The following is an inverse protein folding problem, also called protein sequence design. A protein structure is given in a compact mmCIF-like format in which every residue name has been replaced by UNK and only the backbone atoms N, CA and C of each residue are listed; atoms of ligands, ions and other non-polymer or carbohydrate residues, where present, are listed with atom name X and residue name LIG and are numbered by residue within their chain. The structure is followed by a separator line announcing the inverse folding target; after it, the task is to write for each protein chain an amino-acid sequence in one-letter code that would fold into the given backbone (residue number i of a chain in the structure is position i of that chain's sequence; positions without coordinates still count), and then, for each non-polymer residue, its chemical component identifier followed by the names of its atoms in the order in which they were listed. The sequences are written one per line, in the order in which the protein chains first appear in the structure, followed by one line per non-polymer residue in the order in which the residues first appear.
data_IF_279108958140
#
_entry.id   IF_279108958140
#
_cell.length_a   1.000
_cell.length_b   1.000
_cell.length_c   1.000
_cell.angle_alpha   90.00
_cell.angle_beta   90.00
_cell.angle_gamma   90.00
#
_symmetry.space_group_name_H-M   'P 1'
#
loop_
_entity.id
_entity.type
_entity.pdbx_description
1 polymer ?
#
# COMPACT_ATOMS: atom_id res chain seq x y z
N UNK A 1 7.41 16.51 -10.59
CA UNK A 1 7.50 15.73 -9.58
C UNK A 1 8.25 14.14 -9.35
N UNK A 2 8.47 14.08 -8.26
CA UNK A 2 10.10 13.36 -8.26
C UNK A 2 9.34 12.18 -8.41
N UNK A 3 10.15 10.95 -8.46
CA UNK A 3 10.26 9.48 -8.18
C UNK A 3 10.33 9.44 -6.78
N UNK A 4 9.33 8.66 -6.05
CA UNK A 4 9.59 8.01 -4.63
C UNK A 4 10.71 6.34 -4.67
N UNK A 5 11.30 6.31 -3.81
CA UNK A 5 11.86 4.86 -3.18
C UNK A 5 11.02 4.47 -1.83
N UNK A 6 10.29 3.45 -2.30
CA UNK A 6 9.81 2.62 -0.47
C UNK A 6 10.94 1.25 -0.62
N UNK A 7 10.88 0.58 0.69
CA UNK A 7 11.81 -0.68 0.99
C UNK A 7 11.81 -1.49 -0.15
N UNK A 8 13.01 -1.68 -0.77
CA UNK A 8 12.40 -2.45 -1.66
C UNK A 8 12.31 -4.16 -1.30
N UNK A 9 11.74 -5.10 -1.76
CA UNK A 9 11.44 -6.11 -1.77
C UNK A 9 11.40 -7.21 -3.07
N UNK A 10 12.27 -7.45 -4.01
CA UNK A 10 12.79 -7.79 -5.68
C UNK A 10 11.64 -7.13 -6.40
N UNK A 11 12.39 -5.82 -6.87
CA UNK A 11 11.77 -5.64 -8.20
C UNK A 11 10.81 -6.82 -9.42
N UNK A 12 9.86 -7.34 -9.80
CA UNK A 12 9.62 -7.50 -10.97
C UNK A 12 8.34 -6.29 -11.33
N UNK A 13 8.37 -6.37 -12.56
CA UNK A 13 7.63 -5.82 -13.48
C UNK A 13 6.28 -6.52 -13.80
N UNK A 14 5.08 -6.06 -13.06
CA UNK A 14 3.48 -6.90 -13.72
C UNK A 14 3.00 -5.60 -14.55
N UNK A 15 3.10 -6.39 -16.15
CA UNK A 15 2.14 -5.62 -16.95
C UNK A 15 0.57 -5.91 -16.32
N UNK A 16 -0.43 -4.75 -16.20
CA UNK A 16 -1.17 -4.56 -16.09
C UNK A 16 -2.56 -4.94 -17.74
N UNK A 17 -3.56 -5.38 -17.46
CA UNK A 17 -4.49 -5.46 -19.29
C UNK A 17 -4.92 -3.63 -19.17
N UNK A 18 -4.45 -3.34 -20.62
CA UNK A 18 -5.00 -1.19 -20.51
C UNK A 18 -6.66 -2.00 -20.85
N UNK A 19 -7.43 -1.86 -19.96
CA UNK A 19 -9.00 -2.08 -20.23
C UNK A 19 -9.86 -0.73 -20.28
N UNK A 20 -9.36 0.57 -20.40
CA UNK A 20 -10.51 1.86 -20.06
C UNK A 20 -11.45 1.74 -20.79
N UNK A 21 -12.45 1.46 -20.38
CA UNK A 21 -14.16 2.21 -20.53
C UNK A 21 -13.94 3.79 -20.23
N UNK A 22 -13.78 4.45 -20.76
CA UNK A 22 -14.68 5.75 -21.16
C UNK A 22 -15.35 5.96 -21.89
N UNK A 23 -16.60 6.24 -21.05
CA UNK A 23 -18.30 6.56 -21.63
C UNK A 23 -18.22 8.01 -21.40
N UNK A 24 -18.21 8.43 -23.12
CA UNK A 24 -18.91 9.64 -23.08
C UNK A 24 -20.30 9.90 -22.94
N UNK A 25 -20.73 10.97 -21.91
CA UNK A 25 -22.41 11.60 -22.64
C UNK A 25 -22.52 12.59 -22.94
N UNK A 26 -24.04 12.91 -23.19
CA UNK A 26 -24.68 13.44 -24.72
C UNK A 26 -24.51 14.49 -25.18
N UNK A 27 -23.63 15.21 -24.46
CA UNK A 27 -23.67 16.65 -24.85
C UNK A 27 -21.82 17.24 -24.71
N UNK A 28 -20.98 16.14 -25.08
CA UNK A 28 -19.77 16.40 -25.68
C UNK A 28 -18.33 17.43 -25.39
N UNK A 29 -19.04 18.45 -24.33
CA UNK A 29 -17.38 19.28 -24.43
C UNK A 29 -17.28 19.54 -22.86
N UNK A 30 -16.58 19.13 -22.66
CA UNK A 30 -15.43 19.59 -22.01
C UNK A 30 -14.03 20.32 -22.79
N UNK A 31 -14.11 21.87 -22.11
CA UNK A 31 -12.96 22.20 -22.27
C UNK A 31 -12.02 22.25 -21.65
N UNK A 32 -10.68 21.22 -22.43
CA UNK A 32 -9.97 20.76 -22.20
C UNK A 32 -9.02 21.58 -23.22
N UNK A 33 -8.56 22.74 -21.97
CA UNK A 33 -7.26 23.55 -22.47
C UNK A 33 -6.40 22.36 -22.38
N UNK A 34 -5.45 22.51 -23.67
CA UNK A 34 -5.03 21.49 -23.76
C UNK A 34 -4.22 21.05 -22.72
N UNK A 35 -3.86 19.70 -22.37
CA UNK A 35 -2.90 19.37 -21.61
C UNK A 35 -1.46 19.46 -22.12
N UNK A 36 -0.64 20.03 -21.80
CA UNK A 36 0.68 20.68 -22.20
C UNK A 36 1.41 18.71 -21.81
N UNK A 37 2.85 18.69 -22.40
CA UNK A 37 3.29 17.67 -22.53
C UNK A 37 4.03 17.35 -20.72
N UNK A 38 3.90 18.82 -20.10
CA UNK A 38 4.30 18.95 -18.90
C UNK A 38 3.30 18.13 -17.48
N UNK A 39 1.96 18.18 -17.48
CA UNK A 39 0.94 17.61 -17.13
C UNK A 39 0.98 16.60 -17.31
N UNK A 40 0.99 15.81 -18.57
CA UNK A 40 1.15 14.24 -18.94
C UNK A 40 2.33 13.47 -18.12
N UNK A 41 3.47 14.25 -18.39
CA UNK A 41 4.96 13.73 -17.63
C UNK A 41 4.55 14.04 -15.52
N UNK A 42 3.96 14.49 -15.49
CA UNK A 42 3.64 14.84 -14.01
C UNK A 42 2.88 14.12 -13.74
N UNK A 43 1.57 13.23 -14.35
CA UNK A 43 0.39 12.45 -14.49
C UNK A 43 1.48 11.19 -14.73
N UNK A 44 2.04 10.64 -15.39
CA UNK A 44 2.32 9.52 -15.51
C UNK A 44 3.45 9.06 -14.64
N UNK A 45 4.29 10.27 -13.83
CA UNK A 45 5.15 10.42 -12.91
C UNK A 45 4.28 9.86 -11.57
N UNK A 46 3.19 10.19 -11.15
CA UNK A 46 2.27 10.19 -10.14
C UNK A 46 1.35 8.87 -10.06
N UNK A 47 1.13 8.14 -11.64
CA UNK A 47 0.94 7.20 -11.90
C UNK A 47 2.09 5.75 -11.24
N UNK A 48 3.43 6.07 -12.18
CA UNK A 48 4.35 5.23 -11.53
C UNK A 48 4.83 4.93 -10.05
N UNK A 49 5.06 6.02 -9.14
CA UNK A 49 4.98 6.34 -8.11
C UNK A 49 3.92 5.20 -7.24
N UNK A 50 2.30 5.48 -7.56
CA UNK A 50 1.18 4.91 -7.45
C UNK A 50 1.55 3.39 -7.48
N UNK A 51 1.77 3.20 -8.64
CA UNK A 51 2.42 1.22 -9.00
C UNK A 51 3.09 0.83 -7.45
N UNK A 52 4.30 1.63 -7.52
CA UNK A 52 5.50 1.50 -6.18
C UNK A 52 4.42 1.14 -4.82
N UNK A 53 3.26 2.04 -4.49
CA UNK A 53 2.96 2.05 -3.44
C UNK A 53 1.85 0.64 -3.28
N UNK A 54 1.42 -0.17 -4.46
CA UNK A 54 0.76 -0.81 -4.51
C UNK A 54 1.46 -2.02 -3.99
N UNK A 55 2.91 -2.40 -4.79
CA UNK A 55 3.64 -3.49 -4.96
C UNK A 55 4.24 -3.41 -3.66
N UNK A 56 4.59 -2.33 -3.38
CA UNK A 56 5.54 -2.05 -1.51
C UNK A 56 4.31 -2.78 -0.97
N UNK A 57 2.99 -2.59 -0.70
CA UNK A 57 1.82 -3.18 0.19
C UNK A 57 2.12 -4.15 -0.10
N UNK A 58 2.18 -5.08 -1.39
CA UNK A 58 1.78 -6.11 -1.54
C UNK A 58 3.07 -7.59 -0.71
N UNK A 59 4.35 -6.12 -0.94
CA UNK A 59 5.52 -6.88 -0.09
C UNK A 59 5.48 -6.85 1.53
N UNK A 60 5.06 -5.90 1.45
CA UNK A 60 4.52 -5.87 3.06
C UNK A 60 3.51 -6.73 3.62
N UNK A 61 2.76 -6.82 3.02
CA UNK A 61 1.25 -7.85 3.01
C UNK A 61 2.09 -9.22 3.56
N UNK A 62 2.94 -9.50 2.51
CA UNK A 62 4.08 -10.95 2.70
C UNK A 62 4.87 -10.62 3.94
N UNK A 63 5.44 -9.97 4.19
CA UNK A 63 6.26 -9.79 5.37
C UNK A 63 5.53 -9.99 6.96
N UNK A 64 4.53 -9.53 6.65
CA UNK A 64 3.21 -10.00 7.90
C UNK A 64 2.80 -11.19 8.20
N UNK A 65 2.67 -11.80 6.83
CA UNK A 65 2.59 -13.38 6.79
C UNK A 65 3.70 -13.93 7.49
N UNK A 66 4.84 -13.68 7.11
CA UNK A 66 6.31 -14.46 7.45
C UNK A 66 6.04 -14.54 8.91
N UNK A 67 6.16 -12.86 9.13
CA UNK A 67 6.30 -12.62 11.19
C UNK A 67 4.95 -13.49 11.53
N UNK A 68 3.77 -13.74 10.99
CA UNK A 68 2.15 -14.29 11.75
C UNK A 68 2.75 -15.49 11.99
N UNK A 69 3.32 -16.07 10.31
CA UNK A 69 4.14 -17.71 10.61
C UNK A 69 5.07 -17.79 11.83
N UNK A 70 6.03 -17.41 11.72
CA UNK A 70 6.94 -17.46 12.84
C UNK A 70 6.44 -17.45 14.31
N UNK A 71 5.42 -16.29 14.64
CA UNK A 71 4.92 -16.75 15.64
C UNK A 71 4.55 -17.24 15.69
N UNK A 72 3.40 -18.23 15.20
CA UNK A 72 3.02 -19.84 15.07
C UNK A 72 3.76 -20.93 15.46
N UNK A 73 4.76 -20.78 14.44
CA UNK A 73 5.44 -22.11 14.00
C UNK A 73 6.95 -21.94 13.88
N UNK A 74 7.51 -21.04 14.77
CA UNK A 74 9.07 -20.68 15.21
C UNK A 74 9.53 -20.76 13.53
N UNK A 75 10.62 -19.84 13.80
CA UNK A 75 11.74 -19.82 12.35
C UNK A 75 12.14 -20.94 12.53
N UNK A 76 12.07 -21.55 10.89
CA UNK A 76 12.62 -22.94 10.61
C UNK A 76 13.02 -23.09 9.25
N UNK A 77 14.47 -23.53 8.85
CA UNK A 77 14.63 -23.58 7.57
C UNK A 77 14.62 -25.26 6.95
N UNK A 78 13.23 -25.59 7.29
CA UNK A 78 12.47 -27.10 7.16
C UNK A 78 10.89 -26.32 7.31
N UNK A 79 10.22 -25.93 6.01
CA UNK A 79 8.94 -25.66 6.93
C UNK A 79 8.39 -26.90 7.36
N UNK A 80 7.31 -27.43 7.72
CA UNK A 80 6.72 -28.82 8.03
C UNK A 80 5.41 -29.02 6.63
N UNK A 81 4.36 -29.58 6.76
CA UNK A 81 3.61 -29.48 5.84
C UNK A 81 2.31 -29.04 6.78
N UNK A 82 2.36 -28.87 8.16
CA UNK A 82 1.80 -27.68 8.72
C UNK A 82 1.49 -26.32 8.46
N UNK A 83 2.79 -25.93 8.45
CA UNK A 83 3.53 -24.61 8.30
C UNK A 83 2.82 -24.31 6.91
N UNK A 84 2.96 -25.11 6.05
CA UNK A 84 2.68 -24.60 4.83
C UNK A 84 1.21 -24.76 4.38
N UNK A 85 0.54 -25.68 4.38
CA UNK A 85 -0.95 -25.62 4.43
C UNK A 85 -1.50 -24.35 5.44
N UNK A 86 -0.84 -23.85 6.30
CA UNK A 86 -1.73 -22.70 7.32
C UNK A 86 -1.17 -21.15 6.33
N UNK A 87 -0.11 -21.40 5.38
CA UNK A 87 0.53 -19.75 5.04
C UNK A 87 -0.13 -20.14 3.50
N UNK A 88 -0.60 -21.07 2.89
CA UNK A 88 -1.15 -21.40 1.31
C UNK A 88 -2.82 -21.36 1.55
N UNK A 89 -3.10 -22.52 2.64
CA UNK A 89 -4.58 -22.57 2.60
C UNK A 89 -5.43 -21.33 3.42
N UNK A 90 -4.69 -20.65 4.81
CA UNK A 90 -5.33 -19.99 5.60
C UNK A 90 -4.94 -18.39 5.19
N UNK A 91 -3.43 -18.15 5.65
CA UNK A 91 -2.95 -16.94 5.46
C UNK A 91 -3.08 -15.72 4.27
N UNK A 92 -2.94 -17.23 2.57
CA UNK A 92 -3.23 -16.41 1.41
C UNK A 92 -4.55 -16.58 0.80
N UNK A 93 -5.58 -17.35 1.61
CA UNK A 93 -6.74 -17.52 1.35
C UNK A 93 -7.51 -15.81 1.50
N UNK A 94 -8.57 -15.69 0.24
CA UNK A 94 -9.30 -14.53 -0.23
C UNK A 94 -9.75 -14.19 1.25
N UNK A 95 -10.09 -14.92 2.14
CA UNK A 95 -11.16 -14.70 3.16
C UNK A 95 -9.79 -14.14 4.27
N UNK A 96 -8.57 -14.11 3.88
CA UNK A 96 -7.73 -13.53 5.25
C UNK A 96 -7.16 -12.59 4.51
N UNK A 97 -8.39 -11.56 4.45
CA UNK A 97 -7.69 -10.06 4.02
C UNK A 97 -6.56 -9.43 4.93
N UNK A 98 -5.71 -8.21 4.18
CA UNK A 98 -4.84 -7.64 4.83
C UNK A 98 -5.75 -6.61 6.52
N UNK A 99 -6.71 -6.48 6.60
CA UNK A 99 -7.38 -6.05 7.76
C UNK A 99 -7.34 -7.37 9.04
N UNK A 100 -7.44 -7.97 8.46
CA UNK A 100 -7.34 -9.29 9.62
C UNK A 100 -5.92 -9.67 9.79
N UNK A 101 -5.32 -9.89 8.77
CA UNK A 101 -3.83 -9.86 9.05
C UNK A 101 -2.98 -8.59 9.51
N UNK A 102 -3.41 -7.20 9.62
CA UNK A 102 -3.19 -6.48 10.52
C UNK A 102 -3.60 -6.55 11.83
N UNK A 103 -4.88 -6.68 12.12
CA UNK A 103 -5.47 -6.93 13.59
C UNK A 103 -4.80 -8.31 14.31
N UNK A 104 -4.47 -9.10 13.68
CA UNK A 104 -3.28 -10.30 14.09
C UNK A 104 -2.25 -9.93 14.42
N UNK A 105 -1.27 -9.23 14.10
CA UNK A 105 -0.03 -8.52 13.99
C UNK A 105 0.03 -7.87 15.10
N UNK A 106 -1.26 -6.83 15.50
CA UNK A 106 -1.41 -6.13 16.44
C UNK A 106 -1.77 -7.42 17.93
N UNK A 107 -1.96 -7.74 17.61
CA UNK A 107 -2.31 -9.49 18.65
C UNK A 107 -1.13 -9.41 19.17
N UNK A 108 -0.17 -10.32 18.05
CA UNK A 108 1.08 -10.69 18.29
C UNK A 108 2.37 -9.47 18.78
N UNK A 109 1.73 -8.16 18.89
CA UNK A 109 2.63 -7.07 19.14
C UNK A 109 2.35 -7.28 20.62
N UNK A 110 0.92 -7.45 21.27
CA UNK A 110 0.79 -7.75 22.57
C UNK A 110 1.45 -8.49 22.86
N UNK A 111 1.35 -9.51 22.50
CA UNK A 111 1.50 -11.17 23.21
C UNK A 111 3.43 -11.09 23.54
N UNK A 112 4.01 -10.88 22.52
CA UNK A 112 5.47 -10.45 22.33
C UNK A 112 5.80 -9.27 23.52
N UNK A 113 5.11 -8.36 23.51
CA UNK A 113 5.40 -6.74 24.27
C UNK A 113 6.82 -6.42 23.54
N UNK A 114 6.70 -6.34 22.70
CA UNK A 114 8.06 -5.76 21.82
C UNK A 114 8.09 -4.61 21.37
N UNK A 115 6.49 -3.91 21.32
CA UNK A 115 6.17 -2.49 20.81
C UNK A 115 4.90 -2.22 22.20
N UNK A 116 5.25 -1.25 22.93
CA UNK A 116 4.31 -0.67 23.92
C UNK A 116 3.81 0.60 23.52
N UNK A 117 2.63 1.07 24.04
CA UNK A 117 1.98 1.88 24.33
C UNK A 117 1.81 2.45 22.55
N UNK A 118 2.27 4.10 22.55
CA UNK A 118 2.15 4.85 21.42
C UNK A 118 2.72 3.63 20.07
N UNK A 119 3.91 2.91 20.32
CA UNK A 119 4.60 2.34 19.38
C UNK A 119 3.85 1.53 18.06
N UNK A 120 3.06 0.72 19.52
CA UNK A 120 1.80 -0.12 18.69
C UNK A 120 0.79 0.08 17.66
N UNK A 121 0.28 1.89 18.91
CA UNK A 121 -0.80 2.44 17.99
C UNK A 121 0.20 2.99 17.02
N UNK A 122 0.67 3.17 16.30
CA UNK A 122 1.89 3.96 15.62
C UNK A 122 1.39 3.13 14.26
N UNK A 123 2.06 1.68 14.49
CA UNK A 123 2.34 0.60 14.10
C UNK A 123 0.83 0.76 13.16
N UNK A 124 0.06 0.04 13.69
CA UNK A 124 -1.35 0.26 13.72
C UNK A 124 -2.45 1.41 12.72
N UNK A 125 -1.31 2.40 12.77
CA UNK A 125 -1.70 3.67 11.90
C UNK A 125 -1.27 3.69 11.06
N UNK A 126 0.02 3.26 10.60
CA UNK A 126 0.88 2.92 9.69
C UNK A 126 0.12 2.22 8.68
N UNK A 127 0.03 0.71 9.01
CA UNK A 127 -0.72 0.08 8.54
C UNK A 127 -1.85 0.58 7.97
N UNK A 128 -2.83 0.91 8.25
CA UNK A 128 -4.22 1.71 8.04
C UNK A 128 -4.05 2.40 7.09
N UNK A 129 -2.63 3.33 6.78
CA UNK A 129 -2.80 4.41 6.08
C UNK A 129 -1.97 3.77 4.72
N UNK A 130 -1.22 3.08 4.48
CA UNK A 130 -0.55 2.00 3.42
C UNK A 130 -1.52 1.59 2.77
N UNK A 131 -2.81 0.95 3.41
CA UNK A 131 -3.95 0.21 2.76
C UNK A 131 -5.32 1.34 2.34
N UNK A 132 -4.54 2.22 2.60
CA UNK A 132 -6.05 3.71 2.24
C UNK A 132 -5.40 4.19 0.99
N UNK A 133 -3.87 4.30 0.97
CA UNK A 133 -2.92 4.63 -0.23
C UNK A 133 -3.18 3.60 -1.47
N UNK A 134 -2.97 2.38 -0.98
CA UNK A 134 -3.39 1.28 -1.93
C UNK A 134 -4.10 1.47 -2.76
N UNK A 135 -5.57 1.84 -2.07
CA UNK A 135 -7.05 1.49 -2.41
C UNK A 135 -7.01 2.37 -3.09
N UNK A 136 -6.91 3.73 -2.93
CA UNK A 136 -7.17 4.76 -3.36
C UNK A 136 -6.52 4.85 -4.85
N UNK A 137 -4.73 4.72 -4.99
CA UNK A 137 -4.15 3.82 -5.79
C UNK A 137 -4.62 3.32 -7.26
N UNK A 138 -5.23 1.91 -6.48
CA UNK A 138 -5.60 0.82 -7.56
C UNK A 138 -7.27 1.22 -8.04
N UNK A 139 -8.10 1.82 -7.36
CA UNK A 139 -9.15 2.14 -7.56
C UNK A 139 -9.72 3.38 -7.82
N UNK A 140 -8.96 4.66 -7.44
CA UNK A 140 -8.61 5.96 -7.66
C UNK A 140 -8.54 6.18 -8.86
N UNK A 141 -9.21 7.49 -9.60
CA UNK A 141 -9.33 8.52 -10.93
C UNK A 141 -7.68 9.60 -10.02
N UNK A 142 -6.37 9.13 -11.05
CA UNK A 142 -5.80 10.59 -11.13
C UNK A 142 -6.29 11.45 -11.87
N UNK A 143 -6.30 13.35 -11.68
CA UNK A 143 -6.24 14.21 -12.13
C UNK A 143 -5.59 15.21 -12.31
N UNK A 144 -5.53 16.26 -13.56
CA UNK A 144 -4.71 17.40 -13.26
C UNK A 144 -5.76 18.75 -12.81
N UNK A 145 -5.26 19.45 -11.88
CA UNK A 145 -5.79 20.51 -11.27
C UNK A 145 -5.03 21.71 -11.64
N UNK A 146 -4.85 22.90 -12.42
CA UNK A 146 -4.61 23.88 -12.55
C UNK A 146 -3.45 24.92 -11.51
N UNK A 147 -4.56 24.70 -10.30
CA UNK A 147 -4.10 25.21 -9.33
C UNK A 147 -3.24 24.14 -8.20
N UNK A 148 -3.63 23.36 -7.79
CA UNK A 148 -3.51 22.42 -7.13
C UNK A 148 -2.72 20.94 -7.21
N UNK A 149 -1.97 20.95 -8.86
CA UNK A 149 -1.45 20.09 -9.54
C UNK A 149 -1.98 18.67 -9.87
N UNK A 150 -0.99 17.67 -9.80
CA UNK A 150 -2.02 16.12 -9.92
C UNK A 150 -2.47 16.05 -8.38
N UNK A 151 -4.01 15.00 -8.93
CA UNK A 151 -4.88 15.01 -8.20
C UNK A 151 -5.13 13.06 -7.86
N UNK A 152 -5.53 12.86 -6.15
CA UNK A 152 -6.31 11.10 -6.84
C UNK A 152 -7.48 11.26 -6.18
N UNK A 153 -8.17 11.39 -7.00
CA UNK A 153 -9.62 10.88 -6.64
C UNK A 153 -10.37 9.76 -6.57
N UNK A 154 -10.59 8.99 -5.24
CA UNK A 154 -11.33 8.00 -4.95
C UNK A 154 -12.51 8.18 -3.82
N UNK A 155 -12.89 6.74 -3.74
CA UNK A 155 -14.04 6.71 -3.29
C UNK A 155 -14.28 5.63 -1.37
N UNK A 156 -14.69 6.38 -0.63
CA UNK A 156 -14.13 5.58 0.70
C UNK A 156 -15.16 6.17 1.48
N UNK A 157 -16.47 5.72 2.03
CA UNK A 157 -17.34 6.19 2.64
C UNK A 157 -18.23 7.48 2.04
N UNK A 158 -17.63 7.92 0.87
CA UNK A 158 -17.35 9.12 0.38
C UNK A 158 -17.00 9.88 -0.87
N UNK A 159 -16.76 10.71 -1.54
CA UNK A 159 -15.87 11.38 -2.44
C UNK A 159 -14.16 11.72 -1.57
N UNK A 160 -13.53 11.42 -1.60
CA UNK A 160 -11.88 12.14 -1.74
C UNK A 160 -11.12 12.41 -2.55
N UNK A 161 -10.31 13.10 -2.05
CA UNK A 161 -9.18 13.47 -2.79
C UNK A 161 -7.75 14.42 -2.26
N UNK A 162 -6.88 13.56 -2.79
CA UNK A 162 -5.76 13.63 -2.32
C UNK A 162 -4.78 14.61 -3.11
N UNK A 163 -4.03 15.70 -2.74
CA UNK A 163 -3.27 15.73 -3.42
C UNK A 163 -1.80 15.75 -3.44
N UNK A 164 -0.84 14.85 -4.52
CA UNK A 164 -0.06 14.54 -4.94
C UNK A 164 1.17 15.73 -4.54
N UNK A 165 1.53 15.96 -3.71
CA UNK A 165 2.36 17.01 -3.58
C UNK A 165 4.02 16.49 -2.76
N UNK A 166 5.02 17.08 -2.97
CA UNK A 166 6.21 16.60 -2.15
C UNK A 166 5.95 16.13 -0.63
N UNK A 167 5.38 16.75 0.01
CA UNK A 167 4.59 16.63 1.21
C UNK A 167 4.15 15.16 1.76
N UNK A 168 3.34 14.86 0.64
CA UNK A 168 2.11 13.54 0.33
C UNK A 168 3.66 12.92 0.02
N UNK A 169 4.57 12.94 -0.86
CA UNK A 169 5.68 11.71 -1.14
C UNK A 169 6.15 11.31 -0.07
N UNK A 170 6.72 12.48 0.52
CA UNK A 170 7.85 12.19 1.81
C UNK A 170 7.04 11.34 3.20
N UNK A 171 5.84 12.06 2.76
CA UNK A 171 4.74 11.51 4.04
C UNK A 171 5.08 9.49 3.72
N UNK A 172 4.55 9.21 2.58
CA UNK A 172 4.00 8.37 2.33
C UNK A 172 5.81 7.38 2.46
N UNK A 173 7.04 7.85 1.53
CA UNK A 173 8.57 7.28 2.24
C UNK A 173 8.52 6.96 3.88
N UNK A 174 8.30 7.85 4.37
CA UNK A 174 8.48 7.90 6.28
C UNK A 174 7.53 6.90 6.13
N UNK A 175 6.22 6.43 6.16
CA UNK A 175 5.55 5.70 6.67
C UNK A 175 5.90 4.47 6.16
N UNK A 176 5.94 3.90 5.10
CA UNK A 176 6.57 3.08 4.87
C UNK A 176 7.71 2.61 5.57
N UNK A 177 8.68 3.17 5.13
CA UNK A 177 9.92 3.11 6.06
C UNK A 177 9.91 2.76 7.43
N UNK A 178 8.68 3.50 8.09
CA UNK A 178 8.68 3.42 9.83
C UNK A 178 7.89 1.96 10.17
N UNK A 179 6.70 1.65 9.22
CA UNK A 179 5.99 0.65 9.27
C UNK A 179 6.92 -0.67 9.59
N UNK A 180 7.72 -0.96 8.39
CA UNK A 180 8.88 -1.72 7.70
C UNK A 180 9.69 -1.98 9.44
N UNK A 181 10.60 -1.06 9.85
CA UNK A 181 11.44 -0.99 11.00
C UNK A 181 10.53 -1.54 11.87
N UNK A 182 9.41 -1.20 12.46
CA UNK A 182 8.35 -1.71 13.44
C UNK A 182 7.93 -3.25 12.82
N UNK A 183 7.90 -3.31 11.92
CA UNK A 183 7.06 -5.10 11.54
C UNK A 183 8.88 -5.78 12.24
N UNK A 184 9.93 -5.08 11.37
CA UNK A 184 11.14 -6.09 11.68
C UNK A 184 11.64 -5.88 13.20
N UNK A 185 11.27 -4.98 14.02
CA UNK A 185 11.50 -5.44 15.05
C UNK A 185 10.83 -6.36 16.10
N UNK A 186 8.74 -6.83 15.41
CA UNK A 186 8.66 -7.50 16.10
C UNK A 186 9.38 -9.12 15.41
N UNK A 187 9.32 -9.40 14.10
CA UNK A 187 10.37 -10.31 13.74
C UNK A 187 11.36 -11.10 14.18
N UNK A 188 12.24 -10.15 14.58
CA UNK A 188 13.26 -9.89 15.41
C UNK A 188 13.43 -11.06 16.64
N UNK A 189 12.10 -10.69 17.42
CA UNK A 189 11.94 -10.98 18.39
C UNK A 189 11.22 -12.25 18.13
N UNK A 190 10.37 -12.58 17.56
CA UNK A 190 10.24 -14.25 17.27
C UNK A 190 11.09 -15.20 17.20
#
# INVERSE_FOLDING_TARGET
MRKISLPATNTVSIPIPLGGSGKADENGEVYLGGIGPDEISTLGTARENGMHIIWSTVCLEKKLEDTITDFFFGKTNSPTRRRNVFVNEVLQSSSFQFSFKKSLINTITKETEVLKGKDSSRLQGFLKKIMTWRNAFAHGTLKFDTKDGALLCYFSGGHQTIILNEEFWDEVESVFKKCTEYVDKIDTAL
#
